data_IF_717213009875
#
_entry.id   IF_717213009875
#
_cell.length_a   1.000
_cell.length_b   1.000
_cell.length_c   1.000
_cell.angle_alpha   90.00
_cell.angle_beta   90.00
_cell.angle_gamma   90.00
#
_symmetry.space_group_name_H-M   'P 1'
#
loop_
_entity.id
_entity.type
_entity.pdbx_description
1 polymer ?
#
# COMPACT_ATOMS: atom_id res chain seq x y z
N UNK A 1 -14.18 -7.93 4.80
CA UNK A 1 -12.87 -9.16 4.35
C UNK A 1 -12.98 -8.94 2.71
N UNK A 2 -11.44 -8.21 2.45
CA UNK A 2 -10.89 -7.53 1.44
C UNK A 2 -11.15 -9.09 0.31
N UNK A 3 -11.87 -8.51 -0.53
CA UNK A 3 -11.17 -9.24 -2.40
C UNK A 3 -10.05 -9.91 -2.21
N UNK A 4 -9.96 -10.95 -3.22
CA UNK A 4 -8.71 -11.11 -3.37
C UNK A 4 -7.97 -10.31 -4.17
N UNK A 5 -9.18 -9.83 -5.38
CA UNK A 5 -8.45 -9.20 -6.72
C UNK A 5 -7.63 -7.89 -5.50
N UNK A 6 -8.57 -7.60 -4.97
CA UNK A 6 -8.60 -5.94 -3.95
C UNK A 6 -7.17 -5.68 -3.17
N UNK A 7 -7.00 -7.15 -2.47
CA UNK A 7 -5.71 -7.55 -2.10
C UNK A 7 -4.19 -7.02 -3.25
N UNK A 8 -4.81 -8.20 -4.07
CA UNK A 8 -3.67 -8.33 -4.91
C UNK A 8 -3.27 -7.14 -5.60
N UNK A 9 -4.15 -6.18 -5.83
CA UNK A 9 -3.85 -4.45 -6.30
C UNK A 9 -3.29 -3.46 -5.44
N UNK A 10 -3.81 -3.55 -3.90
CA UNK A 10 -2.94 -2.98 -3.31
C UNK A 10 -1.56 -3.77 -2.89
N UNK A 11 -1.29 -4.94 -2.95
CA UNK A 11 0.35 -5.17 -2.90
C UNK A 11 0.76 -4.79 -4.05
N UNK A 12 0.33 -4.77 -4.84
CA UNK A 12 1.26 -4.44 -6.29
C UNK A 12 1.42 -2.87 -6.40
N UNK A 13 0.43 -2.14 -5.54
CA UNK A 13 0.73 -0.65 -5.59
C UNK A 13 1.77 -0.40 -3.89
N UNK A 14 2.02 -0.97 -3.60
CA UNK A 14 3.00 -1.07 -2.46
C UNK A 14 4.14 -1.40 -2.98
N UNK A 15 3.61 -2.50 -3.88
CA UNK A 15 5.15 -2.74 -4.38
C UNK A 15 6.17 -1.54 -5.74
N UNK A 16 4.96 -1.07 -5.88
CA UNK A 16 5.91 -0.26 -6.95
C UNK A 16 6.62 1.06 -6.54
N UNK A 17 5.76 1.49 -5.17
CA UNK A 17 6.08 2.43 -4.41
C UNK A 17 7.43 2.07 -4.09
N UNK A 18 7.77 0.77 -3.30
CA UNK A 18 8.65 0.39 -3.00
C UNK A 18 10.01 0.52 -3.82
N UNK A 19 9.57 0.46 -5.47
CA UNK A 19 10.59 0.49 -6.50
C UNK A 19 10.95 1.87 -6.69
N UNK A 20 9.93 2.51 -6.65
CA UNK A 20 10.43 3.74 -7.10
C UNK A 20 11.09 4.82 -5.98
N UNK A 21 10.85 4.30 -4.30
CA UNK A 21 11.42 5.08 -3.14
C UNK A 21 12.75 3.96 -3.12
N UNK A 22 13.21 3.23 -3.28
CA UNK A 22 14.13 2.29 -2.91
C UNK A 22 14.24 1.35 -3.56
N UNK A 23 14.65 1.87 -4.85
CA UNK A 23 15.05 0.84 -6.15
C UNK A 23 16.62 -0.20 -5.82
N UNK A 24 16.75 0.21 -4.54
CA UNK A 24 18.31 -0.46 -4.84
C UNK A 24 18.04 -1.81 -3.51
N UNK A 25 16.67 -1.62 -3.26
CA UNK A 25 16.19 -2.79 -1.99
C UNK A 25 15.22 -3.69 -2.48
N UNK A 26 14.66 -3.33 -4.21
CA UNK A 26 14.00 -4.33 -4.54
C UNK A 26 13.73 -5.32 -4.59
N UNK A 27 14.84 -6.42 -3.98
CA UNK A 27 14.42 -7.52 -3.87
C UNK A 27 14.45 -8.11 -3.13
N UNK A 28 14.50 -7.03 -1.59
CA UNK A 28 13.65 -7.38 -0.36
C UNK A 28 12.28 -7.05 -0.12
N UNK A 29 11.55 -5.89 -0.87
CA UNK A 29 10.21 -5.48 -1.01
C UNK A 29 9.68 -6.45 -2.27
N UNK A 30 9.33 -7.57 -2.13
CA UNK A 30 8.41 -8.39 -3.18
C UNK A 30 7.69 -8.29 -2.70
N UNK A 31 6.94 -8.55 -3.44
CA UNK A 31 4.84 -8.83 -3.41
C UNK A 31 4.99 -9.90 -2.23
N UNK A 32 5.33 -10.83 -2.15
CA UNK A 32 5.27 -11.57 -1.09
C UNK A 32 5.20 -11.11 0.21
N UNK A 33 6.59 -10.51 0.48
CA UNK A 33 7.07 -9.53 1.44
C UNK A 33 5.53 -8.42 1.96
N UNK A 34 5.29 -7.43 0.94
CA UNK A 34 4.28 -6.50 1.21
C UNK A 34 3.14 -7.64 1.49
N UNK A 35 3.16 -8.33 0.61
CA UNK A 35 1.31 -9.20 1.15
C UNK A 35 1.17 -9.37 2.64
N UNK A 36 2.45 -10.11 3.08
CA UNK A 36 2.81 -10.86 4.71
C UNK A 36 2.55 -9.42 5.39
N UNK A 37 2.85 -8.24 5.07
CA UNK A 37 2.49 -7.57 5.74
C UNK A 37 1.35 -6.12 6.00
N UNK A 38 0.51 -6.39 4.96
CA UNK A 38 -1.05 -6.24 4.79
C UNK A 38 -1.97 -5.73 5.90
N UNK A 39 -1.72 -7.19 6.88
CA UNK A 39 -2.51 -7.26 7.96
C UNK A 39 -2.01 -5.88 8.83
N UNK A 40 -1.30 -5.51 8.56
CA UNK A 40 -0.74 -3.99 9.44
C UNK A 40 -1.54 -2.70 8.60
N UNK A 41 -1.73 -2.60 7.54
CA UNK A 41 -1.89 -1.58 6.81
C UNK A 41 -2.87 -0.40 7.22
N UNK A 42 -3.07 0.67 7.73
CA UNK A 42 -3.83 1.11 7.73
C UNK A 42 -4.14 2.17 6.77
N UNK A 43 -5.84 3.06 6.92
CA UNK A 43 -5.85 3.66 5.93
C UNK A 43 -7.08 4.81 6.49
N UNK A 44 -6.95 6.11 5.46
CA UNK A 44 -8.11 6.66 5.78
C UNK A 44 -8.54 7.79 4.60
N UNK A 45 -9.84 8.33 4.72
CA UNK A 45 -10.71 8.71 3.75
C UNK A 45 -10.22 10.34 3.44
N UNK A 46 -9.97 10.62 2.30
CA UNK A 46 -9.92 11.78 2.03
C UNK A 46 -11.01 12.41 0.97
N UNK A 47 -11.57 13.61 0.63
CA UNK A 47 -12.40 13.70 -0.22
C UNK A 47 -12.48 13.24 -1.30
N UNK A 48 -10.79 12.84 -2.07
CA UNK A 48 -11.04 12.43 -3.25
C UNK A 48 -10.23 10.86 -3.57
N UNK A 49 -10.03 10.47 -2.41
CA UNK A 49 -9.79 8.99 -2.01
C UNK A 49 -9.41 8.15 -1.20
N UNK A 50 -9.29 7.15 -1.10
CA UNK A 50 -8.25 5.93 -0.09
C UNK A 50 -6.65 6.49 -0.10
N UNK A 51 -6.70 6.70 1.65
CA UNK A 51 -5.25 6.32 1.17
C UNK A 51 -4.95 5.49 1.89
N UNK A 52 -3.93 4.08 1.81
CA UNK A 52 -3.74 3.20 2.85
C UNK A 52 -2.33 3.48 3.07
N UNK A 53 -1.21 2.95 4.14
CA UNK A 53 -0.22 3.27 4.80
C UNK A 53 0.04 2.31 5.80
N UNK A 54 1.14 2.19 5.67
CA UNK A 54 2.67 1.65 7.04
C UNK A 54 2.91 2.80 7.41
N UNK A 55 2.73 2.69 9.10
CA UNK A 55 3.36 3.83 9.28
C UNK A 55 4.97 3.69 10.11
N UNK A 56 5.85 4.60 10.08
CA UNK A 56 7.35 4.56 10.01
C UNK A 56 7.39 3.16 10.94
N UNK A 57 8.46 2.59 10.19
CA UNK A 57 9.44 1.35 11.06
C UNK A 57 8.70 0.37 10.84
N UNK A 58 7.36 0.29 10.20
CA UNK A 58 6.21 -1.31 10.42
C UNK A 58 6.69 -2.34 9.20
N UNK A 59 6.82 -1.52 7.97
CA UNK A 59 7.24 -2.63 7.11
C UNK A 59 8.70 -2.10 6.63
N UNK A 60 8.72 -1.15 6.73
CA UNK A 60 10.49 -0.68 6.19
C UNK A 60 11.31 0.22 7.36
N UNK A 61 12.46 0.09 6.87
CA UNK A 61 13.61 1.36 8.06
C UNK A 61 13.00 2.70 8.04
N UNK A 62 13.09 3.11 9.65
CA UNK A 62 12.58 4.23 10.05
C UNK A 62 12.92 4.90 8.88
N UNK A 63 14.25 5.27 8.03
CA UNK A 63 14.72 6.34 7.29
C UNK A 63 13.83 6.51 6.12
N UNK A 64 13.02 5.38 5.67
CA UNK A 64 12.03 5.88 4.75
C UNK A 64 10.82 6.32 5.21
N UNK A 65 10.30 6.40 6.12
CA UNK A 65 9.23 7.06 6.42
C UNK A 65 8.21 6.50 7.03
N UNK A 66 6.83 7.16 6.51
CA UNK A 66 5.24 6.59 6.39
C UNK A 66 5.42 6.35 4.77
N UNK A 67 5.27 4.76 4.58
CA UNK A 67 5.05 4.27 3.09
C UNK A 67 3.19 4.63 3.12
N UNK A 68 2.92 5.12 1.80
CA UNK A 68 1.72 5.11 1.25
C UNK A 68 1.25 4.90 -0.04
N UNK A 69 0.23 4.99 -0.46
CA UNK A 69 -0.32 4.68 -1.82
C UNK A 69 -1.65 5.51 -1.51
N UNK A 70 -1.99 5.70 -2.45
CA UNK A 70 -3.44 6.53 -2.52
C UNK A 70 -4.30 5.77 -3.81
N UNK A 71 -5.52 5.76 -3.49
CA UNK A 71 -6.44 4.99 -4.32
C UNK A 71 -7.75 6.08 -5.01
N UNK A 72 -7.28 7.14 -5.93
CA UNK A 72 -8.22 7.69 -6.23
C UNK A 72 -9.85 7.33 -6.27
N UNK A 73 -10.60 7.89 -6.05
CA UNK A 73 -12.49 7.51 -6.59
C UNK A 73 -12.72 7.41 -8.07
N UNK A 74 -13.33 6.45 -8.44
CA UNK A 74 -13.17 6.43 -9.80
C UNK A 74 -14.78 5.77 -9.92
N UNK A 75 -15.42 6.05 -10.66
CA UNK A 75 -17.01 5.35 -10.85
C UNK A 75 -16.87 4.02 -10.56
N UNK A 76 -16.21 3.02 -11.44
CA UNK A 76 -15.68 1.58 -11.40
C UNK A 76 -15.28 0.99 -10.12
N UNK A 77 -15.05 2.43 -8.91
CA UNK A 77 -14.27 1.62 -8.01
C UNK A 77 -14.90 1.96 -7.02
N UNK A 78 -16.54 2.61 -6.87
CA UNK A 78 -17.45 2.98 -5.99
C UNK A 78 -17.29 2.56 -5.00
N UNK A 79 -16.79 3.06 -3.48
CA UNK A 79 -16.72 2.30 -2.33
C UNK A 79 -18.07 2.66 -2.13
N UNK A 80 -18.69 2.11 -1.59
CA UNK A 80 -20.10 2.54 -1.20
C UNK A 80 -20.07 2.23 0.50
N UNK A 81 -20.29 3.29 0.85
CA UNK A 81 -20.06 3.27 2.55
C UNK A 81 -21.17 3.70 2.93
#
# INVERSE_FOLDING_TARGET
MLDVSLVEYITNLFVEKFKEIAPESADTYTYDYVKEYLGYVQFYLTKNSLVLYFNQGEIAPFVLGVISVEIPYEPEFSIQI
#
